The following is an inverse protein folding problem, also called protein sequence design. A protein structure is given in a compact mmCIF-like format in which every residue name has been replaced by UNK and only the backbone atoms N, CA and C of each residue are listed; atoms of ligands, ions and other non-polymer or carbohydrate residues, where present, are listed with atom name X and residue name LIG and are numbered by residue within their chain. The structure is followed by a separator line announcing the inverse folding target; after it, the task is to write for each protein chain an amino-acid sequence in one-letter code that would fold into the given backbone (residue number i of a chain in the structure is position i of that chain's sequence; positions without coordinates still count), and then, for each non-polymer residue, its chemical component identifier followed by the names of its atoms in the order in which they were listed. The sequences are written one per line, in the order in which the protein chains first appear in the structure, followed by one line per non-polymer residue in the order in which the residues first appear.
data_IF_194363131737
#
_entry.id   IF_194363131737
#
_cell.length_a   1.000
_cell.length_b   1.000
_cell.length_c   1.000
_cell.angle_alpha   90.00
_cell.angle_beta   90.00
_cell.angle_gamma   90.00
#
_symmetry.space_group_name_H-M   'P 1'
#
loop_
_entity.id
_entity.type
_entity.pdbx_description
1 polymer ?
#
# COMPACT_ATOMS: atom_id res chain seq x y z
N UNK A 1 19.99 -39.47 25.00
CA UNK A 1 19.35 -38.86 24.01
C UNK A 1 18.85 -37.54 24.56
N UNK A 2 19.91 -36.71 23.54
CA UNK A 2 19.86 -35.28 24.17
C UNK A 2 18.71 -34.36 23.35
N UNK A 3 18.18 -33.60 23.79
CA UNK A 3 16.89 -33.01 23.12
C UNK A 3 17.77 -31.46 22.99
N UNK A 4 18.51 -31.74 21.39
CA UNK A 4 18.67 -29.81 20.83
C UNK A 4 17.05 -29.28 21.01
N UNK A 5 16.86 -28.41 21.51
CA UNK A 5 16.04 -27.21 21.30
C UNK A 5 16.55 -26.13 20.61
N UNK A 6 16.06 -26.37 18.89
CA UNK A 6 15.96 -25.18 18.51
C UNK A 6 15.55 -24.08 18.86
N UNK A 7 16.50 -23.29 19.81
CA UNK A 7 16.29 -21.66 19.91
C UNK A 7 16.76 -21.05 18.15
N UNK A 8 15.36 -21.13 17.78
CA UNK A 8 15.32 -19.90 16.63
C UNK A 8 14.76 -18.92 17.70
N UNK A 9 15.82 -18.46 17.81
CA UNK A 9 15.96 -17.04 18.29
C UNK A 9 15.08 -15.87 17.31
N UNK A 10 13.65 -15.70 17.31
CA UNK A 10 12.71 -15.09 16.49
C UNK A 10 13.75 -13.60 16.56
N UNK A 11 15.17 -13.36 15.75
CA UNK A 11 15.70 -12.25 15.43
C UNK A 11 15.04 -11.01 14.86
N UNK A 12 13.73 -10.46 15.88
CA UNK A 12 12.98 -9.53 15.58
C UNK A 12 13.75 -7.72 14.37
N UNK A 13 13.51 -8.19 13.41
CA UNK A 13 14.61 -7.29 12.65
C UNK A 13 13.87 -5.68 12.47
N UNK A 14 14.53 -4.87 12.46
CA UNK A 14 13.71 -3.61 12.52
C UNK A 14 12.90 -3.75 10.65
N UNK A 15 11.91 -2.99 10.66
CA UNK A 15 11.11 -3.28 9.15
C UNK A 15 11.82 -1.55 8.78
N UNK A 16 12.54 -2.44 7.26
CA UNK A 16 13.34 -1.51 6.85
C UNK A 16 13.57 -1.38 5.18
N UNK A 17 14.02 -0.70 4.23
CA UNK A 17 14.16 -0.78 2.91
C UNK A 17 15.61 -1.53 2.25
N UNK A 18 15.96 -2.41 1.38
CA UNK A 18 16.59 -2.77 1.14
C UNK A 18 16.42 -2.19 -0.90
N UNK A 19 17.96 -2.12 -1.32
CA UNK A 19 17.60 -1.57 -2.52
C UNK A 19 17.99 -2.97 -4.03
N UNK A 20 17.27 -3.53 -4.47
CA UNK A 20 18.06 -4.31 -5.89
C UNK A 20 18.44 -3.46 -6.98
N UNK A 21 19.62 -3.46 -7.26
CA UNK A 21 20.18 -2.60 -8.54
C UNK A 21 19.68 -3.40 -9.74
N UNK A 22 19.48 -2.76 -11.17
CA UNK A 22 19.42 -2.75 -12.13
C UNK A 22 18.08 -3.73 -12.23
N UNK A 23 17.37 -3.45 -11.41
CA UNK A 23 15.82 -4.01 -11.09
C UNK A 23 15.07 -3.89 -12.59
N UNK A 24 14.69 -5.33 -13.28
CA UNK A 24 14.11 -5.53 -14.39
C UNK A 24 12.96 -6.14 -14.53
N UNK A 25 11.57 -5.70 -14.93
CA UNK A 25 10.53 -6.56 -14.73
C UNK A 25 10.43 -7.31 -16.27
N UNK A 26 10.69 -8.04 -16.46
CA UNK A 26 10.97 -9.19 -17.73
C UNK A 26 9.45 -9.45 -18.26
N UNK A 27 8.27 -9.90 -17.43
CA UNK A 27 7.05 -10.63 -17.80
C UNK A 27 6.14 -9.95 -16.69
N UNK A 28 4.74 -9.45 -16.57
CA UNK A 28 4.07 -9.74 -15.79
C UNK A 28 2.65 -10.32 -16.71
N UNK A 29 2.44 -11.62 -15.69
CA UNK A 29 1.71 -12.95 -16.17
C UNK A 29 0.55 -12.75 -15.50
N UNK A 30 -0.34 -11.90 -16.22
CA UNK A 30 -2.40 -11.53 -15.86
C UNK A 30 -3.11 -12.82 -16.62
N UNK A 31 -3.51 -13.54 -15.04
CA UNK A 31 -4.68 -14.45 -15.48
C UNK A 31 -5.83 -14.24 -15.99
N UNK A 32 -6.03 -14.48 -17.59
CA UNK A 32 -6.81 -14.57 -18.55
C UNK A 32 -8.24 -14.61 -18.20
N UNK A 33 -9.14 -14.23 -18.14
CA UNK A 33 -10.54 -13.62 -17.32
C UNK A 33 -11.16 -14.86 -18.33
N UNK A 34 -11.71 -16.18 -17.32
CA UNK A 34 -12.13 -16.98 -18.12
C UNK A 34 -13.78 -16.42 -17.74
N UNK A 35 -14.45 -15.72 -18.71
CA UNK A 35 -15.59 -15.90 -18.83
C UNK A 35 -16.94 -17.19 -18.81
N UNK A 36 -17.35 -17.10 -17.38
CA UNK A 36 -18.54 -18.26 -17.21
C UNK A 36 -17.44 -19.58 -16.68
N UNK A 37 -17.75 -19.91 -15.08
CA UNK A 37 -18.16 -20.84 -14.79
C UNK A 37 -19.37 -21.65 -15.25
N UNK A 38 -19.04 -22.69 -15.82
CA UNK A 38 -19.52 -23.86 -16.20
C UNK A 38 -19.01 -25.22 -16.62
N UNK A 39 -18.54 -25.73 -15.49
CA UNK A 39 -18.63 -27.15 -15.31
C UNK A 39 -16.89 -27.87 -16.42
N UNK A 40 -16.44 -28.62 -15.47
CA UNK A 40 -15.70 -29.31 -15.88
C UNK A 40 -13.92 -29.74 -15.24
N UNK A 41 -13.71 -30.06 -14.06
CA UNK A 41 -12.74 -29.80 -13.33
C UNK A 41 -11.63 -30.47 -13.74
N UNK A 42 -11.46 -31.05 -14.92
CA UNK A 42 -10.26 -31.83 -15.19
C UNK A 42 -8.93 -31.41 -16.79
N UNK A 43 -9.04 -30.60 -16.95
CA UNK A 43 -8.13 -29.60 -17.65
C UNK A 43 -8.08 -28.13 -17.83
N UNK A 44 -7.83 -27.68 -16.98
CA UNK A 44 -7.58 -26.03 -16.52
C UNK A 44 -5.89 -25.71 -17.25
N UNK A 45 -5.82 -25.60 -18.14
CA UNK A 45 -4.81 -25.11 -18.95
C UNK A 45 -4.81 -23.81 -18.68
N UNK A 46 -3.78 -22.76 -18.13
CA UNK A 46 -4.20 -21.25 -17.71
C UNK A 46 -3.16 -20.78 -18.90
N UNK A 47 -4.21 -20.25 -19.89
CA UNK A 47 -3.33 -19.39 -20.93
C UNK A 47 -2.91 -17.93 -20.37
N UNK A 48 -1.61 -18.07 -20.68
CA UNK A 48 -0.97 -16.36 -20.59
C UNK A 48 -1.29 -15.74 -21.83
N UNK A 49 -1.71 -14.70 -22.03
CA UNK A 49 -1.34 -13.57 -23.27
C UNK A 49 0.01 -13.44 -22.69
N UNK A 50 0.88 -12.69 -23.63
CA UNK A 50 2.21 -12.03 -23.71
C UNK A 50 1.53 -10.23 -24.96
N UNK A 51 1.03 -9.60 -24.00
CA UNK A 51 0.78 -8.16 -24.73
C UNK A 51 2.31 -7.44 -24.23
N UNK A 52 2.79 -7.24 -25.51
CA UNK A 52 4.00 -5.48 -25.79
C UNK A 52 3.06 -4.40 -25.26
N UNK A 53 2.82 -4.36 -23.69
CA UNK A 53 2.98 -3.06 -23.68
C UNK A 53 4.10 -2.17 -23.12
N UNK A 54 4.39 -1.31 -23.71
CA UNK A 54 5.21 -0.52 -23.67
C UNK A 54 5.59 0.08 -21.93
N UNK A 55 5.81 -0.52 -21.10
CA UNK A 55 6.00 -0.06 -19.43
C UNK A 55 7.40 0.67 -19.44
N UNK A 56 7.33 1.04 -18.59
CA UNK A 56 8.78 1.41 -18.05
C UNK A 56 9.29 -0.18 -17.06
N UNK A 57 10.48 -0.71 -17.67
CA UNK A 57 10.30 -2.10 -17.06
C UNK A 57 11.79 -2.05 -16.21
N UNK A 58 12.68 -0.88 -16.49
CA UNK A 58 14.09 -0.79 -15.76
C UNK A 58 13.66 0.37 -15.13
N UNK A 59 14.47 -0.39 -13.48
CA UNK A 59 14.94 0.89 -12.13
C UNK A 59 16.69 0.27 -11.63
N UNK A 60 16.96 1.44 -11.93
CA UNK A 60 18.97 1.40 -11.81
C UNK A 60 18.82 0.77 -9.91
N UNK A 61 17.74 1.57 -9.38
CA UNK A 61 18.10 1.34 -7.48
C UNK A 61 16.15 0.88 -7.63
N UNK A 62 15.76 -0.58 -7.33
CA UNK A 62 15.00 -0.47 -6.98
C UNK A 62 14.67 -0.26 -5.96
N UNK A 63 13.37 -0.11 -4.74
CA UNK A 63 13.09 0.25 -3.25
C UNK A 63 12.79 -1.50 -3.26
N UNK A 64 12.61 -1.91 -2.12
CA UNK A 64 12.20 -3.63 -1.80
C UNK A 64 11.76 -3.46 -0.10
N UNK A 65 10.74 -3.45 0.21
CA UNK A 65 10.37 -2.92 1.86
C UNK A 65 10.32 -4.85 2.13
N UNK A 66 10.88 -4.68 3.44
CA UNK A 66 11.32 -5.82 4.66
C UNK A 66 10.63 -5.81 5.63
N UNK A 67 9.99 -6.63 6.15
CA UNK A 67 9.37 -6.57 7.71
C UNK A 67 10.20 -7.06 8.63
N UNK A 68 9.39 -7.12 9.70
CA UNK A 68 10.59 -7.20 11.01
C UNK A 68 10.64 -8.85 10.89
N UNK A 69 9.93 -9.53 9.93
CA UNK A 69 10.07 -11.49 10.12
C UNK A 69 11.09 -11.49 9.36
N UNK A 70 11.77 -11.12 8.47
CA UNK A 70 12.37 -10.31 7.48
C UNK A 70 11.96 -11.06 5.77
N UNK A 71 10.82 -10.95 5.46
CA UNK A 71 10.94 -11.09 4.76
C UNK A 71 9.86 -10.16 4.03
N UNK A 72 9.53 -10.01 2.81
CA UNK A 72 9.14 -9.11 1.84
C UNK A 72 7.35 -8.74 2.30
N UNK A 73 7.65 -7.42 2.67
CA UNK A 73 6.18 -6.59 2.78
C UNK A 73 5.61 -7.06 1.12
N UNK A 74 4.57 -8.44 0.78
CA UNK A 74 4.13 -8.57 -1.11
C UNK A 74 3.34 -7.14 -0.98
N UNK A 75 2.19 -6.90 -0.70
CA UNK A 75 1.21 -5.27 -0.97
C UNK A 75 2.19 -4.48 -1.08
N UNK A 76 3.12 -3.84 -0.45
CA UNK A 76 3.78 -2.37 -0.93
C UNK A 76 4.73 -2.43 -2.04
N UNK A 77 5.37 -3.75 -2.07
CA UNK A 77 6.50 -4.43 -3.10
C UNK A 77 5.46 -4.27 -4.25
N UNK A 78 4.45 -5.06 -4.44
CA UNK A 78 3.55 -4.97 -5.55
C UNK A 78 2.88 -3.22 -5.71
N UNK A 79 2.42 -2.88 -5.15
CA UNK A 79 2.40 -1.70 -5.10
C UNK A 79 3.68 -0.31 -5.69
N UNK A 80 4.82 -1.00 -5.73
CA UNK A 80 6.13 -0.32 -6.24
C UNK A 80 6.45 -0.52 -7.34
N UNK A 81 5.73 -2.23 -7.66
CA UNK A 81 5.73 -2.24 -9.34
C UNK A 81 4.62 -1.99 -9.96
N UNK A 82 3.27 -1.93 -9.58
CA UNK A 82 2.39 -0.90 -10.13
C UNK A 82 2.59 0.43 -10.65
N UNK A 83 3.22 1.80 -9.30
CA UNK A 83 3.26 2.42 -9.69
C UNK A 83 4.56 2.63 -10.88
N UNK A 84 5.87 1.96 -11.16
CA UNK A 84 6.56 1.97 -12.27
C UNK A 84 6.03 1.71 -13.18
N UNK A 85 4.95 0.65 -13.52
CA UNK A 85 4.88 0.28 -14.78
C UNK A 85 3.59 1.43 -15.50
N UNK A 86 2.52 1.92 -14.51
CA UNK A 86 1.64 2.63 -14.88
C UNK A 86 2.52 4.41 -15.03
N UNK A 87 3.58 4.60 -14.64
CA UNK A 87 3.88 5.86 -14.63
C UNK A 87 4.85 6.44 -15.59
N UNK A 88 4.94 7.34 -16.25
CA UNK A 88 5.84 7.76 -17.44
C UNK A 88 6.95 8.29 -16.79
N UNK A 89 8.03 7.92 -16.91
CA UNK A 89 9.46 8.51 -16.71
C UNK A 89 9.42 8.35 -14.94
N UNK A 90 9.32 7.14 -14.42
CA UNK A 90 10.03 6.40 -13.06
C UNK A 90 11.06 6.84 -12.51
N UNK A 91 11.85 7.43 -12.07
CA UNK A 91 13.15 7.45 -10.71
C UNK A 91 12.99 6.19 -10.04
N UNK A 92 14.51 5.94 -9.20
CA UNK A 92 14.42 4.93 -8.34
C UNK A 92 14.75 6.14 -7.05
N UNK A 93 14.23 7.50 -6.92
CA UNK A 93 14.46 8.63 -5.76
C UNK A 93 12.78 8.79 -6.17
N UNK A 94 11.84 8.49 -7.23
CA UNK A 94 10.66 8.44 -6.69
C UNK A 94 10.49 7.52 -6.32
N UNK A 95 10.50 6.42 -6.40
CA UNK A 95 10.27 4.77 -5.78
C UNK A 95 10.66 4.76 -4.12
N UNK A 96 12.26 5.13 -4.06
CA UNK A 96 12.76 5.41 -2.57
C UNK A 96 11.33 6.31 -1.79
N UNK A 97 10.94 7.26 -2.41
CA UNK A 97 10.27 8.33 -1.72
C UNK A 97 9.25 7.83 -0.98
N UNK A 98 8.61 7.16 -1.98
CA UNK A 98 7.31 5.68 -2.17
C UNK A 98 7.64 4.81 -1.19
N UNK A 99 8.58 4.41 -1.14
CA UNK A 99 9.01 3.33 0.24
C UNK A 99 8.88 3.75 1.41
N UNK A 100 9.64 5.20 1.78
CA UNK A 100 9.12 5.50 2.45
C UNK A 100 8.12 5.75 3.41
N UNK A 101 7.31 6.49 2.50
CA UNK A 101 5.92 6.89 3.07
C UNK A 101 5.32 5.61 3.23
N UNK A 102 4.99 4.58 2.41
CA UNK A 102 5.04 2.92 2.79
C UNK A 102 5.50 2.19 4.20
N UNK A 103 6.42 2.18 4.14
CA UNK A 103 7.61 1.94 5.51
C UNK A 103 6.70 2.70 6.95
N UNK A 104 6.31 3.93 6.71
CA UNK A 104 6.07 4.62 7.67
C UNK A 104 5.01 4.15 8.09
N UNK A 105 3.86 4.00 7.06
CA UNK A 105 2.72 3.53 7.18
C UNK A 105 2.53 2.01 8.06
N UNK A 106 3.74 1.12 7.35
CA UNK A 106 3.84 -0.01 7.97
C UNK A 106 4.06 -0.17 9.48
N UNK A 107 4.90 0.74 9.76
CA UNK A 107 5.67 0.91 11.71
C UNK A 107 4.49 1.08 12.38
N UNK A 108 3.59 2.34 11.60
CA UNK A 108 2.22 2.73 12.32
C UNK A 108 1.39 1.12 12.68
N UNK A 109 1.23 0.40 11.62
CA UNK A 109 0.19 -0.65 11.86
C UNK A 109 0.80 -1.84 12.71
N UNK A 110 2.29 -1.88 12.69
CA UNK A 110 2.82 -2.70 13.28
C UNK A 110 2.99 -2.19 15.10
N UNK A 111 3.03 -1.10 15.25
CA UNK A 111 3.28 -0.51 16.34
C UNK A 111 1.88 -0.29 17.33
N UNK A 112 0.50 -0.61 16.55
CA UNK A 112 -0.19 -0.48 17.10
C UNK A 112 -1.29 -1.81 17.24
N UNK A 113 -0.49 -2.97 16.60
CA UNK A 113 -1.25 -4.17 16.06
C UNK A 113 -2.40 -4.02 15.55
N UNK A 114 -2.55 -3.08 14.39
CA UNK A 114 -3.80 -2.86 13.69
C UNK A 114 -3.55 -3.65 11.96
N UNK A 115 -4.66 -4.47 12.05
CA UNK A 115 -4.52 -5.14 10.70
C UNK A 115 -5.33 -4.50 9.70
N UNK A 116 -4.09 -4.57 8.57
CA UNK A 116 -4.21 -3.78 7.00
C UNK A 116 -5.28 -3.76 6.71
N UNK A 117 -6.70 -4.61 6.75
CA UNK A 117 -7.93 -4.48 6.19
C UNK A 117 -8.39 -4.34 7.35
N UNK A 118 -8.43 -3.85 8.30
CA UNK A 118 -9.11 -3.22 9.46
C UNK A 118 -10.06 -2.25 8.59
N UNK A 119 -11.15 -2.72 8.24
CA UNK A 119 -11.86 -1.29 7.96
C UNK A 119 -13.44 -1.48 8.64
N UNK A 120 -13.86 -1.28 9.96
CA UNK A 120 -15.03 -1.88 10.35
C UNK A 120 -16.00 -0.21 9.55
N UNK A 121 -17.02 -0.55 10.12
CA UNK A 121 -18.36 0.17 9.51
C UNK A 121 -18.12 1.95 10.05
N UNK A 122 -17.63 2.16 11.62
CA UNK A 122 -17.41 3.20 11.80
C UNK A 122 -15.89 4.04 11.38
N UNK A 123 -16.08 4.88 10.56
CA UNK A 123 -14.65 5.32 10.20
C UNK A 123 -13.09 5.59 10.79
N UNK A 124 -13.99 6.19 12.04
CA UNK A 124 -12.51 6.45 13.33
C UNK A 124 -11.90 5.45 13.22
N UNK A 125 -12.55 4.22 12.99
CA UNK A 125 -11.37 3.00 13.28
C UNK A 125 -11.17 2.24 12.34
N UNK A 126 -11.40 2.95 11.06
CA UNK A 126 -10.49 2.36 10.10
C UNK A 126 -8.99 2.56 10.32
N UNK A 127 -8.28 1.80 9.34
CA UNK A 127 -6.65 2.11 9.76
C UNK A 127 -6.13 3.09 8.93
N UNK A 128 -6.86 3.50 7.92
CA UNK A 128 -6.40 4.70 6.85
C UNK A 128 -6.62 5.62 8.11
N UNK A 129 -7.96 6.14 8.66
CA UNK A 129 -8.52 7.01 9.84
C UNK A 129 -7.42 6.92 10.72
N UNK A 130 -7.20 6.17 11.33
CA UNK A 130 -6.15 5.81 12.53
C UNK A 130 -4.82 6.76 12.14
N UNK A 131 -4.59 6.12 10.98
CA UNK A 131 -3.05 6.91 10.31
C UNK A 131 -3.46 8.07 9.95
N UNK A 132 -4.76 8.75 9.40
CA UNK A 132 -4.40 10.24 9.28
C UNK A 132 -4.34 10.83 10.51
N UNK A 133 -5.04 10.35 11.74
CA UNK A 133 -5.09 10.96 13.09
C UNK A 133 -3.68 11.05 13.55
N UNK A 134 -2.60 9.60 13.31
CA UNK A 134 -1.51 9.96 13.63
C UNK A 134 -0.36 10.74 13.28
N UNK A 135 -0.92 10.99 11.88
CA UNK A 135 0.09 12.08 11.04
C UNK A 135 -0.20 13.20 11.36
N UNK A 136 -1.73 13.80 11.94
CA UNK A 136 -1.64 14.93 12.38
C UNK A 136 -1.13 15.29 13.74
N UNK A 137 -1.36 14.14 14.67
CA UNK A 137 -0.34 14.48 15.98
C UNK A 137 1.07 14.27 15.76
N UNK A 138 1.27 14.36 14.57
CA UNK A 138 3.04 14.12 14.66
C UNK A 138 3.41 15.56 14.16
N UNK A 139 2.39 15.92 13.39
CA UNK A 139 2.29 17.41 12.66
C UNK A 139 2.20 18.58 13.66
N UNK A 140 1.26 18.36 14.96
CA UNK A 140 1.02 18.74 16.23
C UNK A 140 2.20 18.58 16.88
N UNK A 141 3.32 17.49 16.91
CA UNK A 141 4.38 17.53 17.65
C UNK A 141 5.17 18.20 17.15
N UNK A 142 5.23 19.00 15.55
CA UNK A 142 6.43 19.29 15.17
C UNK A 142 7.18 18.18 14.40
N UNK A 143 7.07 16.72 14.34
CA UNK A 143 7.86 15.86 13.82
C UNK A 143 7.75 16.13 12.13
N UNK A 144 6.66 15.81 11.71
CA UNK A 144 6.13 16.18 10.26
C UNK A 144 5.59 17.92 9.66
N UNK A 145 6.17 18.51 8.70
CA UNK A 145 5.69 19.47 7.90
C UNK A 145 4.06 18.89 7.50
N UNK A 146 3.19 19.50 7.59
CA UNK A 146 2.15 19.50 7.02
C UNK A 146 1.54 19.17 5.74
N UNK A 147 2.72 19.25 4.53
CA UNK A 147 2.78 19.19 3.28
C UNK A 147 3.31 17.57 3.24
N UNK A 148 4.12 16.78 4.36
CA UNK A 148 4.93 15.41 4.80
C UNK A 148 3.52 14.38 5.20
N UNK A 149 2.68 15.30 6.28
CA UNK A 149 2.03 14.33 6.55
C UNK A 149 0.38 14.02 5.17
N UNK A 150 0.25 15.26 4.50
CA UNK A 150 -0.68 15.34 3.65
C UNK A 150 -0.19 14.36 2.14
N UNK A 151 1.00 14.16 2.05
CA UNK A 151 1.70 13.19 0.84
C UNK A 151 2.02 11.91 1.26
N UNK A 152 2.28 11.43 2.73
CA UNK A 152 1.99 10.60 3.04
C UNK A 152 0.53 9.59 3.39
N UNK A 153 -0.36 10.53 3.66
CA UNK A 153 -1.68 9.87 3.85
C UNK A 153 -2.74 9.73 2.25
N UNK A 154 -2.14 10.96 1.29
CA UNK A 154 -2.47 10.27 0.00
C UNK A 154 -1.52 9.34 -0.60
N UNK A 155 -0.79 8.71 -0.77
CA UNK A 155 0.51 7.84 -0.64
C UNK A 155 -0.88 6.16 -0.40
N UNK A 156 -1.32 6.38 0.54
CA UNK A 156 -1.68 5.57 1.17
C UNK A 156 -3.21 5.60 1.12
N UNK A 157 -3.60 6.22 0.58
CA UNK A 157 -5.29 5.69 -0.40
C UNK A 157 -4.82 5.70 -2.06
N UNK A 158 -4.12 6.32 -2.74
CA UNK A 158 -3.48 5.90 -4.19
C UNK A 158 -2.93 4.25 -3.72
N UNK A 159 -2.52 3.72 -2.65
CA UNK A 159 -2.05 2.57 -2.50
C UNK A 159 -3.00 1.31 -2.52
N UNK A 160 -4.24 1.66 -1.51
CA UNK A 160 -5.56 1.27 -1.91
C UNK A 160 -6.05 0.83 -3.11
N UNK A 161 -6.10 2.18 -3.94
CA UNK A 161 -6.75 2.88 -4.70
C UNK A 161 -6.15 1.36 -6.00
N UNK A 162 -4.97 1.53 -6.42
CA UNK A 162 -4.33 0.60 -7.10
C UNK A 162 -4.56 -1.12 -7.26
N UNK A 163 -4.25 -0.81 -5.75
CA UNK A 163 -4.41 -2.63 -5.13
C UNK A 163 -6.06 -3.34 -6.05
N UNK A 164 -6.99 -1.99 -5.38
CA UNK A 164 -8.29 -2.56 -5.86
C UNK A 164 -8.51 -2.45 -7.48
N UNK A 165 -8.28 -1.41 -7.85
CA UNK A 165 -7.92 -1.07 -9.63
C UNK A 165 -7.62 -2.31 -10.40
N UNK A 166 -6.11 -2.95 -9.67
CA UNK A 166 -5.88 -3.92 -10.14
C UNK A 166 -6.05 -5.29 -9.99
N UNK A 167 -6.86 -5.70 -9.24
CA UNK A 167 -7.71 -6.69 -8.52
C UNK A 167 -6.51 -7.67 -7.56
N UNK A 168 -5.48 -7.08 -6.71
CA UNK A 168 -4.69 -7.68 -5.52
C UNK A 168 -5.33 -8.24 -4.68
N UNK A 169 -6.40 -6.91 -4.19
CA UNK A 169 -7.27 -6.80 -3.01
C UNK A 169 -8.59 -6.79 -3.89
N UNK A 170 -9.51 -7.07 -2.89
CA UNK A 170 -10.93 -7.09 -3.40
C UNK A 170 -11.85 -6.50 -1.77
N UNK A 171 -13.26 -6.66 -2.38
CA UNK A 171 -14.04 -6.32 -1.49
C UNK A 171 -14.28 -7.57 -0.04
N UNK A 172 -13.94 -8.98 -0.30
CA UNK A 172 -14.23 -9.67 0.13
C UNK A 172 -12.91 -9.38 1.25
N UNK A 173 -12.22 -8.97 1.06
CA UNK A 173 -10.34 -8.87 2.16
C UNK A 173 -10.90 -7.71 3.45
N UNK A 174 -12.02 -7.40 3.27
CA UNK A 174 -12.56 -6.37 4.20
C UNK A 174 -14.17 -5.91 4.08
N UNK A 175 -14.40 -5.23 5.41
CA UNK A 175 -16.09 -5.04 5.70
C UNK A 175 -16.58 -3.84 4.51
N UNK A 176 -15.70 -2.69 5.15
CA UNK A 176 -16.24 -1.29 4.31
C UNK A 176 -14.71 -0.47 3.47
N UNK A 177 -14.91 -0.01 2.93
CA UNK A 177 -14.22 0.76 1.83
C UNK A 177 -12.98 1.06 2.70
N UNK A 178 -11.55 1.24 2.24
CA UNK A 178 -10.43 1.59 3.55
C UNK A 178 -10.41 3.52 3.18
N UNK A 179 -11.42 4.64 2.35
CA UNK A 179 -11.70 5.94 2.62
C UNK A 179 -12.72 6.20 2.13
N UNK A 180 -13.03 7.32 2.92
CA UNK A 180 -14.73 7.73 1.96
C UNK A 180 -14.33 8.14 0.53
N UNK A 181 -15.09 8.15 -0.14
CA UNK A 181 -15.31 9.11 -1.75
C UNK A 181 -16.14 10.42 -1.71
N UNK A 182 -15.08 11.26 -2.00
CA UNK A 182 -16.19 12.16 -2.03
C UNK A 182 -16.48 13.03 -3.61
N UNK A 183 -17.14 12.76 -4.58
CA UNK A 183 -17.02 12.90 -5.70
C UNK A 183 -17.09 14.77 -5.92
N UNK A 184 -15.84 14.95 -6.28
CA UNK A 184 -15.70 16.33 -6.93
C UNK A 184 -15.14 16.15 -8.67
N UNK A 185 -15.38 16.78 -9.21
CA UNK A 185 -15.12 16.90 -10.75
C UNK A 185 -13.58 16.91 -11.49
N UNK A 186 -12.22 16.41 -10.21
CA UNK A 186 -11.31 16.99 -10.81
C UNK A 186 -10.55 15.37 -11.05
N UNK A 187 -9.49 15.64 -11.68
CA UNK A 187 -8.82 14.13 -11.76
C UNK A 187 -8.64 13.35 -10.61
N UNK A 188 -8.32 13.60 -9.17
CA UNK A 188 -8.66 13.29 -7.97
C UNK A 188 -9.82 13.91 -7.44
N UNK A 189 -10.79 12.76 -7.15
CA UNK A 189 -12.44 13.06 -6.08
C UNK A 189 -10.74 13.51 -4.86
N UNK A 190 -11.93 14.54 -4.09
CA UNK A 190 -11.43 15.22 -2.97
C UNK A 190 -11.91 14.15 -1.95
N UNK A 191 -10.72 12.75 -1.25
CA UNK A 191 -11.04 11.73 -0.52
C UNK A 191 -11.40 12.34 0.59
N UNK A 192 -12.32 11.99 1.49
CA UNK A 192 -13.04 12.19 2.84
C UNK A 192 -11.74 11.92 3.81
N UNK A 193 -11.20 11.56 3.61
CA UNK A 193 -9.72 11.56 4.47
C UNK A 193 -8.87 13.01 4.81
N UNK A 194 -9.11 13.95 3.28
CA UNK A 194 -8.35 15.08 3.00
C UNK A 194 -9.89 16.21 2.36
N UNK A 195 -10.45 16.44 2.85
CA UNK A 195 -11.58 17.66 2.44
C UNK A 195 -10.32 19.05 3.31
N UNK A 196 -10.59 19.64 2.81
CA UNK A 196 -9.93 21.00 3.21
C UNK A 196 -10.04 21.85 4.57
N UNK A 197 -11.78 20.94 4.22
CA UNK A 197 -12.42 21.65 5.98
C UNK A 197 -11.75 20.55 7.04
N UNK A 198 -11.91 19.09 6.67
CA UNK A 198 -11.00 18.24 7.60
C UNK A 198 -9.71 19.18 8.07
N UNK A 199 -8.84 19.45 7.93
CA UNK A 199 -7.61 19.63 7.51
C UNK A 199 -7.58 21.24 8.53
N UNK A 200 -8.40 22.16 8.37
CA UNK A 200 -8.43 23.69 8.96
C UNK A 200 -9.90 23.58 10.10
N UNK A 201 -10.63 22.48 10.36
CA UNK A 201 -11.85 22.10 11.43
C UNK A 201 -10.89 21.65 11.96
N UNK A 202 -9.90 20.82 12.13
CA UNK A 202 -9.28 20.64 13.39
C UNK A 202 -7.93 22.00 14.02
N UNK A 203 -8.22 23.13 13.45
CA UNK A 203 -7.44 23.94 13.96
C UNK A 203 -8.84 24.63 15.26
N UNK A 204 -10.21 24.55 14.95
CA UNK A 204 -11.04 24.83 15.37
C UNK A 204 -11.87 23.91 16.50
N UNK A 205 -11.20 22.89 16.78
CA UNK A 205 -11.57 21.97 17.73
C UNK A 205 -12.88 21.37 17.44
N UNK A 206 -13.63 20.97 16.65
CA UNK A 206 -15.06 20.47 16.30
C UNK A 206 -14.63 19.03 15.41
N UNK A 207 -14.61 18.40 16.04
CA UNK A 207 -15.08 16.59 16.02
C UNK A 207 -15.35 16.39 17.19
N UNK A 208 -16.40 16.22 18.10
CA UNK A 208 -16.63 15.51 19.36
C UNK A 208 -17.71 14.39 18.73
#
# INVERSE_FOLDING_TARGET
MTQMSDNKEDINLTPHIRYVSNFQLKKIITPLKKDNLTDNLINLKLEYSENEIKYNSYVAKFPIIIKEDGKIWELANLYLILYMIESNEITGSTLKAIAIDLLDYYKFLTERNIDIFYFPQLNRYRATYQYRSYLLDQVHKSKYHKSTASRRINRIVDFYERLLKNKFISKSNFENNPYGVVSGNGKYSTLRIFTPTSFNDIQHGIFA
#
